data_IF_018986813876
#
_entry.id   IF_018986813876
#
_cell.length_a   1.000
_cell.length_b   1.000
_cell.length_c   1.000
_cell.angle_alpha   90.00
_cell.angle_beta   90.00
_cell.angle_gamma   90.00
#
_symmetry.space_group_name_H-M   'P 1'
#
loop_
_entity.id
_entity.type
_entity.pdbx_description
1 polymer ?
#
# COMPACT_ATOMS: atom_id res chain seq x y z
N UNK A 1 61.89 3.52 -36.61
CA UNK A 1 61.21 4.35 -35.28
C UNK A 1 60.31 3.37 -35.01
N UNK A 2 60.19 2.55 -33.69
CA UNK A 2 59.14 1.81 -33.77
C UNK A 2 57.43 2.29 -32.96
N UNK A 3 56.67 2.06 -33.33
CA UNK A 3 55.15 1.91 -33.34
C UNK A 3 54.34 0.83 -33.10
N UNK A 4 54.48 0.38 -31.97
CA UNK A 4 53.60 -0.74 -31.50
C UNK A 4 51.97 -0.08 -30.42
N UNK A 5 50.96 -0.24 -31.40
CA UNK A 5 49.57 0.30 -31.04
C UNK A 5 49.01 -1.35 -30.66
N UNK A 6 48.61 -1.20 -29.11
CA UNK A 6 47.86 -2.43 -28.20
C UNK A 6 46.89 -2.01 -28.16
N UNK A 7 45.67 -2.39 -29.18
CA UNK A 7 43.95 -1.71 -29.44
C UNK A 7 43.88 -3.35 -29.09
N UNK A 8 43.82 -4.13 -28.58
CA UNK A 8 43.09 -5.29 -28.74
C UNK A 8 42.39 -6.00 -27.05
N UNK A 9 42.39 -4.87 -26.18
CA UNK A 9 41.47 -5.36 -24.49
C UNK A 9 39.92 -4.64 -24.67
N UNK A 10 39.57 -3.55 -25.77
CA UNK A 10 38.07 -2.97 -25.53
C UNK A 10 37.02 -3.48 -26.76
N UNK A 11 37.52 -4.66 -27.50
CA UNK A 11 36.12 -5.19 -28.58
C UNK A 11 35.86 -6.05 -28.04
N UNK A 12 36.58 -7.06 -27.11
CA UNK A 12 36.26 -8.36 -26.24
C UNK A 12 34.77 -7.99 -25.31
N UNK A 13 35.45 -7.04 -24.59
CA UNK A 13 33.93 -6.37 -23.76
C UNK A 13 32.95 -6.32 -24.39
N UNK A 14 32.75 -5.23 -25.53
CA UNK A 14 31.60 -4.43 -26.38
C UNK A 14 30.46 -6.04 -27.17
N UNK A 15 31.70 -6.84 -27.75
CA UNK A 15 30.71 -8.05 -28.05
C UNK A 15 29.33 -9.00 -27.04
N UNK A 16 30.44 -9.06 -25.67
CA UNK A 16 29.76 -9.73 -24.70
C UNK A 16 28.23 -8.65 -24.12
N UNK A 17 28.98 -7.58 -24.02
CA UNK A 17 27.55 -6.83 -24.08
C UNK A 17 26.17 -6.74 -24.79
N UNK A 18 26.58 -6.89 -25.76
CA UNK A 18 25.51 -6.83 -27.61
C UNK A 18 24.76 -8.37 -27.31
N UNK A 19 25.66 -9.32 -27.13
CA UNK A 19 25.07 -10.62 -26.36
C UNK A 19 23.87 -10.78 -25.75
N UNK A 20 23.83 -9.97 -24.62
CA UNK A 20 22.81 -10.04 -23.48
C UNK A 20 21.50 -9.11 -24.26
N UNK A 21 21.83 -8.68 -24.76
CA UNK A 21 20.52 -7.88 -25.34
C UNK A 21 19.84 -8.80 -26.77
N UNK A 22 20.73 -9.49 -27.59
CA UNK A 22 20.60 -9.92 -28.83
C UNK A 22 19.64 -11.49 -28.37
N UNK A 23 19.32 -12.04 -27.24
CA UNK A 23 18.81 -13.55 -26.98
C UNK A 23 17.53 -13.24 -27.63
N UNK A 24 16.75 -13.89 -29.05
CA UNK A 24 15.64 -13.48 -29.84
C UNK A 24 14.50 -14.71 -29.76
N UNK A 25 14.78 -15.63 -28.47
CA UNK A 25 13.81 -16.31 -28.44
C UNK A 25 13.44 -16.67 -26.92
N UNK A 26 12.36 -17.16 -26.34
CA UNK A 26 11.96 -17.44 -25.01
C UNK A 26 13.04 -18.21 -24.00
N UNK A 27 13.15 -19.07 -24.77
CA UNK A 27 14.03 -20.56 -24.41
C UNK A 27 15.21 -19.89 -24.02
N UNK A 28 16.39 -19.05 -24.92
CA UNK A 28 17.87 -18.44 -24.75
C UNK A 28 17.51 -17.42 -23.19
N UNK A 29 16.82 -16.86 -23.23
CA UNK A 29 16.02 -15.76 -22.56
C UNK A 29 16.22 -16.58 -21.08
N UNK A 30 15.62 -17.86 -21.02
CA UNK A 30 15.32 -18.66 -19.95
C UNK A 30 16.72 -18.65 -19.32
N UNK A 31 17.29 -19.35 -19.78
CA UNK A 31 18.94 -19.88 -19.76
C UNK A 31 19.51 -19.35 -19.21
N UNK A 32 19.71 -18.37 -19.80
CA UNK A 32 20.68 -17.10 -19.07
C UNK A 32 20.19 -16.34 -17.87
N UNK A 33 18.34 -16.00 -17.93
CA UNK A 33 18.05 -15.35 -16.52
C UNK A 33 18.45 -16.89 -15.47
N UNK A 34 17.93 -17.81 -15.79
CA UNK A 34 18.06 -18.95 -14.42
C UNK A 34 19.47 -19.28 -13.78
N UNK A 35 20.52 -18.57 -14.58
CA UNK A 35 21.92 -18.69 -13.41
C UNK A 35 22.11 -17.52 -12.86
N UNK A 36 21.39 -16.23 -12.72
CA UNK A 36 21.50 -15.17 -12.17
C UNK A 36 20.30 -15.20 -10.98
N UNK A 37 18.85 -16.20 -11.52
CA UNK A 37 17.64 -15.65 -10.69
C UNK A 37 17.30 -17.07 -10.62
N UNK A 38 16.98 -17.61 -9.64
CA UNK A 38 16.12 -18.28 -8.92
C UNK A 38 14.79 -18.50 -9.17
N UNK A 39 14.22 -18.88 -9.45
CA UNK A 39 12.26 -19.14 -9.70
C UNK A 39 11.90 -18.30 -10.96
N UNK A 40 13.24 -18.40 -12.49
CA UNK A 40 12.38 -17.90 -13.74
C UNK A 40 11.37 -19.00 -13.96
N UNK A 41 10.77 -18.58 -14.76
CA UNK A 41 9.66 -19.28 -15.02
C UNK A 41 9.94 -20.45 -16.39
N UNK A 42 9.89 -21.50 -16.66
CA UNK A 42 10.32 -22.45 -17.75
C UNK A 42 8.87 -21.91 -18.76
N UNK A 43 9.45 -21.18 -19.70
CA UNK A 43 8.25 -21.34 -21.41
C UNK A 43 7.80 -22.94 -21.69
N UNK A 44 9.01 -23.62 -21.87
CA UNK A 44 8.30 -24.99 -22.32
C UNK A 44 7.41 -25.67 -21.06
N UNK A 45 7.41 -25.53 -20.38
CA UNK A 45 7.19 -26.58 -19.10
C UNK A 45 5.82 -25.91 -19.42
N UNK A 46 4.69 -27.08 -19.58
CA UNK A 46 3.32 -26.85 -19.74
C UNK A 46 2.63 -26.90 -18.43
N UNK A 47 1.84 -25.89 -17.63
CA UNK A 47 1.70 -25.50 -16.49
C UNK A 47 0.81 -26.61 -16.16
N UNK A 48 0.97 -27.70 -15.26
CA UNK A 48 0.56 -29.18 -14.63
C UNK A 48 -1.11 -28.35 -13.99
N UNK A 49 -1.94 -28.32 -14.62
CA UNK A 49 -3.33 -27.78 -14.23
C UNK A 49 -3.21 -28.71 -12.57
N UNK A 50 -3.85 -28.20 -11.84
CA UNK A 50 -3.58 -28.98 -10.40
C UNK A 50 -5.22 -30.64 -10.59
N UNK A 51 -4.37 -31.43 -10.51
CA UNK A 51 -5.10 -32.65 -10.62
C UNK A 51 -5.81 -32.72 -9.72
N UNK A 52 -7.80 -32.88 -10.29
CA UNK A 52 -8.62 -32.69 -9.45
C UNK A 52 -8.49 -34.01 -8.36
N UNK A 53 -8.45 -34.16 -6.84
CA UNK A 53 -8.36 -35.50 -6.59
C UNK A 53 -9.48 -36.14 -6.59
N UNK A 54 -9.04 -37.67 -6.41
CA UNK A 54 -10.07 -38.72 -6.77
C UNK A 54 -10.99 -38.99 -5.57
N UNK A 55 -12.71 -38.70 -6.05
CA UNK A 55 -13.90 -38.26 -5.44
C UNK A 55 -13.52 -37.04 -5.04
N UNK A 56 -13.99 -35.77 -6.12
CA UNK A 56 -13.77 -34.54 -6.27
C UNK A 56 -15.66 -34.74 -7.16
N UNK A 57 -16.55 -34.49 -6.40
CA UNK A 57 -17.90 -34.64 -7.19
C UNK A 57 -18.12 -33.25 -8.00
N UNK A 58 -18.23 -33.04 -9.06
CA UNK A 58 -18.33 -31.84 -9.28
C UNK A 58 -19.83 -31.17 -9.75
N UNK A 59 -20.63 -32.31 -9.13
CA UNK A 59 -22.28 -32.64 -9.04
C UNK A 59 -22.61 -31.71 -7.97
N UNK A 60 -21.73 -31.78 -6.99
CA UNK A 60 -21.89 -31.23 -5.71
C UNK A 60 -21.87 -29.43 -5.20
N UNK A 61 -21.82 -29.11 -6.25
CA UNK A 61 -21.70 -27.78 -6.36
C UNK A 61 -22.96 -27.13 -6.28
N UNK A 62 -24.06 -27.66 -6.27
CA UNK A 62 -25.13 -26.89 -6.09
C UNK A 62 -25.46 -26.61 -4.57
N UNK A 63 -24.82 -27.56 -3.57
CA UNK A 63 -25.14 -27.10 -2.17
C UNK A 63 -23.85 -26.30 -1.94
N UNK A 64 -22.77 -26.15 -2.49
CA UNK A 64 -21.47 -24.91 -2.06
C UNK A 64 -22.20 -23.53 -2.30
N UNK A 65 -22.90 -23.90 -3.61
CA UNK A 65 -23.10 -22.53 -4.53
C UNK A 65 -23.93 -21.31 -2.98
N UNK A 66 -24.40 -21.82 -2.00
CA UNK A 66 -25.57 -20.83 -0.88
C UNK A 66 -24.88 -20.36 -0.14
N UNK A 67 -22.70 -20.98 0.03
CA UNK A 67 -22.81 -20.19 1.22
C UNK A 67 -21.07 -20.14 1.13
N UNK A 68 -21.03 -18.77 -0.13
CA UNK A 68 -19.89 -18.20 -0.15
C UNK A 68 -21.22 -16.77 -1.54
N UNK A 69 -21.38 -16.25 -0.30
CA UNK A 69 -22.12 -14.96 -1.02
C UNK A 69 -21.31 -14.03 -0.87
N UNK A 70 -20.29 -14.21 -2.12
CA UNK A 70 -18.80 -13.30 -1.97
C UNK A 70 -19.19 -11.65 -1.98
N UNK A 71 -19.34 -11.21 -0.58
CA UNK A 71 -19.66 -9.83 -0.43
C UNK A 71 -18.35 -9.09 -1.12
N UNK A 72 -18.80 -8.43 -2.06
CA UNK A 72 -17.81 -7.47 -2.72
C UNK A 72 -17.75 -6.62 -2.04
N UNK A 73 -16.60 -5.96 -1.56
CA UNK A 73 -16.10 -5.06 -0.22
C UNK A 73 -16.51 -4.04 -0.90
N UNK A 74 -17.41 -3.28 0.26
CA UNK A 74 -17.75 -1.90 -0.56
C UNK A 74 -16.73 -1.06 0.23
N UNK A 75 -16.46 -0.30 -0.70
CA UNK A 75 -15.28 0.85 -0.92
C UNK A 75 -16.22 2.25 -0.51
N UNK A 76 -15.71 3.30 -0.15
CA UNK A 76 -15.79 4.22 0.52
C UNK A 76 -14.64 4.95 -0.04
N UNK A 77 -15.09 5.99 -1.38
CA UNK A 77 -14.24 6.64 -2.31
C UNK A 77 -13.36 7.92 -1.49
N UNK A 78 -12.27 8.60 -1.12
CA UNK A 78 -11.81 10.24 -1.34
C UNK A 78 -12.85 10.76 -2.63
N UNK A 79 -13.49 11.88 -2.56
CA UNK A 79 -13.86 12.58 -3.66
C UNK A 79 -13.39 12.90 -5.02
N UNK A 80 -12.25 13.34 -4.37
CA UNK A 80 -10.96 13.57 -5.57
C UNK A 80 -10.56 12.57 -6.27
N UNK A 81 -11.02 11.17 -5.64
CA UNK A 81 -10.30 9.77 -6.36
C UNK A 81 -11.36 9.75 -7.21
N UNK A 82 -12.99 9.61 -6.70
CA UNK A 82 -13.55 9.16 -7.14
C UNK A 82 -13.75 10.37 -8.82
N UNK A 83 -13.63 11.37 -8.96
CA UNK A 83 -13.70 12.56 -9.89
C UNK A 83 -12.71 12.10 -10.90
N UNK A 84 -11.71 11.29 -10.49
CA UNK A 84 -10.24 11.06 -11.16
C UNK A 84 -9.53 12.33 -11.17
N UNK A 85 -9.50 13.34 -10.66
CA UNK A 85 -9.05 14.23 -10.64
C UNK A 85 -7.00 14.90 -9.55
N UNK A 86 -6.64 13.14 -10.75
CA UNK A 86 -5.81 12.93 -9.80
C UNK A 86 -4.79 14.12 -10.24
N UNK A 87 -4.30 14.99 -10.90
CA UNK A 87 -3.26 16.24 -11.08
C UNK A 87 -3.64 17.12 -9.60
N UNK A 88 -4.86 17.19 -8.83
CA UNK A 88 -4.60 17.96 -7.83
C UNK A 88 -3.86 17.48 -6.46
N UNK A 89 -3.62 16.42 -6.38
CA UNK A 89 -2.52 15.69 -6.10
C UNK A 89 -1.51 15.38 -6.27
N UNK A 90 -0.99 14.70 -7.42
CA UNK A 90 0.03 14.13 -8.34
C UNK A 90 -0.07 14.60 -9.75
N UNK A 91 1.08 14.78 -9.64
CA UNK A 91 2.19 15.88 -11.12
C UNK A 91 2.03 14.61 -12.02
N UNK A 92 1.92 14.56 -13.37
CA UNK A 92 1.88 13.35 -14.38
C UNK A 92 3.15 13.95 -14.82
N UNK A 93 4.14 15.01 -15.02
CA UNK A 93 5.76 15.07 -15.14
C UNK A 93 6.49 14.45 -14.60
N UNK A 94 6.43 13.96 -13.42
CA UNK A 94 7.33 13.57 -12.70
C UNK A 94 7.33 11.85 -12.45
N UNK A 95 6.52 11.25 -12.66
CA UNK A 95 6.31 9.45 -12.22
C UNK A 95 5.34 9.48 -11.12
N UNK A 96 3.68 10.21 -10.93
CA UNK A 96 3.16 10.31 -10.09
C UNK A 96 3.70 10.60 -8.68
N UNK A 97 4.77 11.59 -9.01
CA UNK A 97 5.03 12.55 -7.11
C UNK A 97 4.01 13.35 -6.64
N UNK A 98 3.72 13.89 -5.52
CA UNK A 98 2.92 14.39 -4.92
C UNK A 98 3.17 15.62 -5.37
N UNK A 99 2.70 17.04 -6.07
CA UNK A 99 2.65 18.10 -6.03
C UNK A 99 2.96 18.94 -5.11
N UNK A 100 2.52 18.52 -4.20
CA UNK A 100 3.12 19.12 -2.52
C UNK A 100 3.08 18.24 -1.14
N UNK A 101 4.11 18.37 -0.74
CA UNK A 101 4.40 17.44 0.36
C UNK A 101 2.94 17.12 1.75
N UNK A 102 2.86 16.42 2.29
CA UNK A 102 1.74 16.46 3.40
C UNK A 102 2.99 17.34 4.63
N UNK A 103 1.59 17.87 5.46
CA UNK A 103 0.50 18.18 5.38
C UNK A 103 -0.07 19.44 4.68
N UNK A 104 0.82 20.20 3.54
CA UNK A 104 0.38 21.63 2.97
C UNK A 104 -0.49 21.04 1.95
N UNK A 105 -0.55 19.95 1.14
CA UNK A 105 -1.28 19.43 0.02
C UNK A 105 -2.80 18.91 0.51
N UNK A 106 -2.94 18.64 1.97
CA UNK A 106 -4.46 18.17 2.60
C UNK A 106 -4.89 19.37 2.84
N UNK A 107 -3.93 20.48 3.44
CA UNK A 107 -4.78 21.84 3.35
C UNK A 107 -5.11 22.40 2.44
N UNK A 108 -5.11 22.25 1.22
CA UNK A 108 -5.09 23.06 0.05
C UNK A 108 -7.28 22.93 0.22
N UNK A 109 -7.15 21.73 0.49
CA UNK A 109 -9.23 21.49 0.61
C UNK A 109 -9.54 21.37 2.52
N UNK A 110 -8.85 20.87 2.58
CA UNK A 110 -9.24 20.55 4.24
C UNK A 110 -8.66 21.29 5.45
N UNK A 111 -9.05 21.85 6.66
CA UNK A 111 -8.81 22.22 7.34
C UNK A 111 -7.51 22.20 7.84
N UNK A 112 -6.52 23.26 8.55
CA UNK A 112 -5.40 23.39 8.93
C UNK A 112 -6.11 23.14 10.52
N UNK A 113 -6.27 22.20 11.22
CA UNK A 113 -5.79 21.94 12.31
C UNK A 113 -5.37 22.46 13.43
N UNK A 114 -4.24 23.02 13.13
CA UNK A 114 -3.29 23.42 13.83
C UNK A 114 -3.70 25.13 14.55
N UNK A 115 -4.44 25.31 13.46
CA UNK A 115 -4.97 26.71 13.80
C UNK A 115 -6.53 26.64 14.36
N UNK A 116 -7.12 24.88 14.51
CA UNK A 116 -8.26 25.05 15.18
C UNK A 116 -8.19 25.01 16.79
N UNK A 117 -7.19 23.83 16.91
CA UNK A 117 -6.65 23.13 18.04
C UNK A 117 -5.69 23.49 19.09
N UNK A 118 -5.46 23.78 20.38
CA UNK A 118 -4.48 24.27 21.13
C UNK A 118 -3.13 22.69 21.33
N UNK A 119 -4.13 22.04 21.24
CA UNK A 119 -3.30 20.40 21.51
C UNK A 119 -3.62 19.66 20.15
N UNK A 120 -2.49 19.31 19.44
CA UNK A 120 -2.73 18.04 18.13
C UNK A 120 -2.08 16.73 18.50
N UNK A 121 -2.94 15.99 18.04
CA UNK A 121 -2.50 14.86 17.85
C UNK A 121 -1.01 14.48 17.11
N UNK A 122 -0.33 13.45 18.12
CA UNK A 122 1.45 13.36 17.42
C UNK A 122 1.40 13.26 15.93
N UNK A 123 0.72 12.31 14.99
CA UNK A 123 0.53 12.67 13.84
C UNK A 123 0.08 13.47 12.86
N UNK A 124 -0.52 13.92 13.61
CA UNK A 124 -1.44 15.70 13.02
C UNK A 124 -0.59 16.59 13.00
N UNK A 125 0.17 16.69 13.92
CA UNK A 125 0.97 17.51 14.82
C UNK A 125 2.77 17.28 13.70
N UNK A 126 2.92 16.45 13.03
CA UNK A 126 3.90 16.09 12.40
C UNK A 126 3.68 15.88 11.18
N UNK A 127 2.33 16.11 10.37
CA UNK A 127 1.68 16.59 9.30
C UNK A 127 2.01 14.87 8.36
N UNK A 128 1.34 13.74 9.30
CA UNK A 128 1.22 12.22 8.80
C UNK A 128 -0.54 12.03 8.41
N UNK A 129 -0.88 12.67 7.67
CA UNK A 129 -2.52 12.56 7.64
C UNK A 129 -2.41 11.25 6.73
N UNK A 130 -2.11 10.91 5.95
CA UNK A 130 -1.65 9.46 5.67
C UNK A 130 -1.14 8.33 6.58
N UNK A 131 -1.18 8.49 7.58
CA UNK A 131 -0.58 7.75 8.75
C UNK A 131 -1.96 7.01 9.19
N UNK A 132 -3.22 7.66 9.22
CA UNK A 132 -4.09 6.58 9.52
C UNK A 132 -5.62 6.80 7.88
N UNK A 133 -5.35 7.49 6.98
CA UNK A 133 -6.06 7.85 6.21
C UNK A 133 -5.48 7.12 4.73
N UNK A 134 -6.32 6.58 3.76
CA UNK A 134 -6.12 6.15 2.74
C UNK A 134 -6.46 7.40 1.64
N UNK A 135 -5.68 7.87 1.24
CA UNK A 135 -6.04 9.03 -0.01
C UNK A 135 -6.74 8.71 -0.94
N UNK A 136 -7.03 7.42 -1.76
CA UNK A 136 -7.89 7.15 -2.79
C UNK A 136 -8.98 6.65 -1.87
N UNK A 137 -8.79 5.77 -1.20
CA UNK A 137 -10.44 4.57 -0.85
C UNK A 137 -9.90 3.94 0.13
N UNK A 138 -10.86 3.67 1.39
CA UNK A 138 -10.86 2.50 1.86
C UNK A 138 -12.38 1.85 2.25
N UNK A 139 -12.11 0.66 2.78
CA UNK A 139 -12.83 -0.35 3.28
C UNK A 139 -14.06 0.29 4.56
N UNK A 140 -13.51 1.22 4.97
CA UNK A 140 -13.81 2.10 6.30
C UNK A 140 -13.90 3.33 6.01
N UNK A 141 -15.07 3.87 6.61
CA UNK A 141 -15.48 5.29 6.55
C UNK A 141 -14.72 6.44 6.66
N UNK A 142 -14.74 7.47 6.23
CA UNK A 142 -13.29 8.46 6.92
C UNK A 142 -12.10 8.28 6.03
N UNK A 143 -12.38 7.26 4.90
CA UNK A 143 -10.69 6.89 4.56
C UNK A 143 -10.13 6.31 5.36
N UNK A 144 -10.22 5.68 6.66
CA UNK A 144 -9.59 5.28 7.59
C UNK A 144 -8.73 3.71 7.32
N UNK A 145 -7.99 3.60 7.52
CA UNK A 145 -6.60 2.37 7.75
C UNK A 145 -7.32 0.81 8.35
N UNK A 146 -7.90 0.88 9.08
CA UNK A 146 -8.30 0.28 9.90
C UNK A 146 -9.44 0.59 10.71
N UNK A 147 -10.57 -0.51 11.30
CA UNK A 147 -11.98 -0.03 11.78
C UNK A 147 -11.58 0.17 13.47
N UNK A 148 -12.53 1.24 13.71
CA UNK A 148 -12.78 1.83 14.98
C UNK A 148 -11.34 1.64 16.12
N UNK A 149 -11.32 0.80 17.34
CA UNK A 149 -10.67 0.86 18.21
C UNK A 149 -9.00 0.22 17.75
N UNK A 150 -8.69 -0.62 15.99
CA UNK A 150 -7.48 -1.24 15.93
C UNK A 150 -6.70 -0.14 15.31
N UNK A 151 -6.93 0.95 15.13
CA UNK A 151 -6.57 2.02 14.28
C UNK A 151 -5.62 2.74 15.44
N UNK A 152 -6.32 2.69 16.53
CA UNK A 152 -5.64 3.61 17.47
C UNK A 152 -4.55 2.49 18.36
N UNK A 153 -5.18 1.22 18.31
CA UNK A 153 -4.40 1.01 19.08
C UNK A 153 -3.39 -0.25 18.17
N UNK A 154 -3.17 0.17 17.00
CA UNK A 154 -2.01 -0.27 16.15
C UNK A 154 -0.87 0.43 16.68
N UNK A 155 -0.62 1.94 17.30
CA UNK A 155 0.63 2.44 17.99
C UNK A 155 0.27 2.64 19.54
N UNK A 156 -0.66 2.50 20.24
CA UNK A 156 -1.16 2.71 21.71
C UNK A 156 -1.33 1.25 22.11
N UNK A 157 -0.22 1.17 23.15
CA UNK A 157 -0.54 0.08 24.13
C UNK A 157 -1.41 -0.09 24.24
N UNK A 158 -2.44 -1.22 24.67
CA UNK A 158 -3.67 -1.44 24.81
C UNK A 158 -3.85 -1.21 26.24
N UNK A 159 -2.90 -1.91 27.10
CA UNK A 159 -2.72 -2.20 28.19
C UNK A 159 -2.13 -1.00 28.76
N UNK A 160 -1.62 -0.06 28.55
CA UNK A 160 -1.26 1.38 28.97
C UNK A 160 -2.37 2.32 28.79
N UNK A 161 -3.29 2.28 27.50
CA UNK A 161 -4.30 2.99 27.51
C UNK A 161 -5.80 2.75 28.16
N UNK A 162 -5.85 1.72 28.52
CA UNK A 162 -6.74 1.15 29.54
C UNK A 162 -6.27 0.84 30.72
N UNK A 163 -5.36 1.23 31.70
CA UNK A 163 -4.49 1.24 32.72
C UNK A 163 -5.37 2.44 33.78
N UNK A 164 -6.62 3.11 33.61
CA UNK A 164 -7.03 3.98 34.78
C UNK A 164 -8.52 3.95 34.34
N UNK A 165 -9.01 4.53 35.28
CA UNK A 165 -10.17 4.61 36.29
C UNK A 165 -11.16 5.08 35.32
N UNK A 166 -10.54 6.09 34.50
CA UNK A 166 -11.15 6.83 33.08
C UNK A 166 -12.37 5.39 32.07
N UNK A 167 -11.04 4.79 31.79
CA UNK A 167 -11.61 3.42 30.64
C UNK A 167 -12.02 2.05 31.50
N UNK A 168 -12.20 2.19 33.09
CA UNK A 168 -12.85 1.48 33.75
C UNK A 168 -14.31 0.96 32.69
N UNK A 169 -14.37 -0.35 32.35
CA UNK A 169 -16.09 -0.29 31.76
C UNK A 169 -16.41 0.01 30.34
N UNK A 170 -15.55 0.62 29.88
CA UNK A 170 -15.66 1.31 28.75
C UNK A 170 -14.79 0.87 27.39
N UNK A 171 -14.24 -0.61 27.58
CA UNK A 171 -13.28 -1.73 26.62
C UNK A 171 -13.70 -1.78 24.98
N UNK A 172 -15.61 -2.03 25.44
CA UNK A 172 -15.77 -2.21 24.01
C UNK A 172 -16.47 -0.25 23.16
N UNK A 173 -16.46 0.13 23.70
CA UNK A 173 -16.40 1.55 23.26
C UNK A 173 -16.09 2.34 22.34
N UNK A 174 -16.24 3.10 21.28
CA UNK A 174 -15.55 3.38 20.15
C UNK A 174 -14.66 4.76 20.70
N UNK A 175 -12.96 5.05 20.51
CA UNK A 175 -12.14 6.06 20.53
C UNK A 175 -12.68 7.16 20.68
N UNK A 176 -13.31 7.23 19.51
CA UNK A 176 -13.70 8.56 18.82
C UNK A 176 -15.17 9.19 19.42
N UNK A 177 -15.80 8.53 20.50
CA UNK A 177 -17.04 8.45 21.11
C UNK A 177 -16.74 9.85 21.70
N UNK A 178 -15.26 9.72 22.87
CA UNK A 178 -14.66 10.44 23.81
C UNK A 178 -13.50 11.41 23.66
N UNK A 179 -12.32 10.89 22.36
CA UNK A 179 -11.56 11.19 21.67
C UNK A 179 -12.12 12.25 20.28
N UNK A 180 -11.05 13.62 20.26
CA UNK A 180 -10.96 13.89 18.87
C UNK A 180 -9.57 12.93 18.12
N UNK A 181 -9.50 12.36 17.23
CA UNK A 181 -8.12 11.80 16.56
C UNK A 181 -6.82 13.20 16.29
N UNK A 182 -7.73 14.53 15.56
CA UNK A 182 -6.75 15.14 15.43
C UNK A 182 -6.20 16.18 15.93
N UNK A 183 -7.13 16.48 17.17
CA UNK A 183 -6.47 17.01 18.46
C UNK A 183 -7.80 17.67 19.09
N UNK A 184 -7.27 18.94 20.12
CA UNK A 184 -8.29 19.04 21.04
C UNK A 184 -8.03 20.53 21.81
N UNK A 185 -8.64 20.91 23.01
CA UNK A 185 -8.48 22.05 23.68
C UNK A 185 -7.42 21.58 24.98
N UNK A 186 -8.00 20.61 25.00
CA UNK A 186 -7.27 19.37 26.66
C UNK A 186 -5.84 18.71 26.23
N UNK A 187 -5.26 18.01 27.03
CA UNK A 187 -4.49 17.37 26.99
C UNK A 187 -5.09 15.65 26.91
N UNK A 188 -4.69 15.01 25.79
CA UNK A 188 -5.59 13.41 25.15
C UNK A 188 -6.56 14.31 24.75
N UNK A 189 -7.04 15.18 24.23
CA UNK A 189 -7.81 15.46 22.85
C UNK A 189 -9.29 14.73 23.19
N UNK A 190 -9.89 15.50 24.52
CA UNK A 190 -11.35 14.78 25.14
C UNK A 190 -12.31 15.58 24.75
N UNK A 191 -13.52 15.58 23.64
CA UNK A 191 -14.06 15.91 23.32
C UNK A 191 -15.87 16.47 24.30
#
# INVERSE_FOLDING_TARGET
>A
MSSRFPYRPFIISGIAILALLVGCSPAERYRVLSVFFDGVPNPNKKEERPQIPPGFDSTRRADSARALKKQEPKFVFHEPYRERACGDCHSTRGGNRLVMEQPDLCYQCHDDFSETYSHLHGPVAGGYCTGCHHPHMSEYPKMLKRKGQDLCLYCHEKSDVFANEVHDGIDDSDCTDCHDPHGGEDRFMIN
#
